data_IF_225369545605
#
_entry.id   IF_225369545605
#
_cell.length_a   1.000
_cell.length_b   1.000
_cell.length_c   1.000
_cell.angle_alpha   90.00
_cell.angle_beta   90.00
_cell.angle_gamma   90.00
#
_symmetry.space_group_name_H-M   'P 1'
#
loop_
_entity.id
_entity.type
_entity.pdbx_description
1 polymer ?
#
# COMPACT_ATOMS: atom_id res chain seq x y z
N UNK A 1 -18.08 -13.79 32.83
CA UNK A 1 -16.25 -13.52 32.97
C UNK A 1 -15.97 -13.05 31.36
N UNK A 2 -15.37 -11.44 31.61
CA UNK A 2 -15.16 -10.39 30.23
C UNK A 2 -13.50 -11.55 30.15
N UNK A 3 -13.65 -12.09 28.98
CA UNK A 3 -12.00 -11.86 28.40
C UNK A 3 -11.40 -10.57 27.93
N UNK A 4 -10.76 -10.17 29.07
CA UNK A 4 -10.16 -9.38 28.72
C UNK A 4 -9.47 -9.28 27.48
N UNK A 5 -9.34 -8.37 26.31
CA UNK A 5 -8.54 -8.17 25.44
C UNK A 5 -7.42 -8.12 25.92
N UNK A 6 -6.27 -8.63 26.60
CA UNK A 6 -4.97 -8.39 26.81
C UNK A 6 -4.14 -8.23 25.73
N UNK A 7 -4.34 -7.21 25.18
CA UNK A 7 -3.90 -6.01 24.34
C UNK A 7 -3.50 -4.45 24.68
N UNK A 8 -1.96 -4.53 24.94
CA UNK A 8 -1.53 -3.08 25.16
C UNK A 8 -1.20 -2.45 23.69
N UNK A 9 -2.44 -1.40 22.60
CA UNK A 9 -1.23 -0.77 21.65
C UNK A 9 0.39 -0.23 21.77
N UNK A 10 0.39 -0.03 22.93
CA UNK A 10 1.83 1.17 22.98
C UNK A 10 3.22 -0.29 22.99
N UNK A 11 2.76 -1.59 22.89
CA UNK A 11 3.65 -2.65 22.91
C UNK A 11 3.73 -3.07 21.71
N UNK A 12 4.93 -2.95 20.67
CA UNK A 12 5.04 -3.61 19.73
C UNK A 12 4.67 -5.27 19.47
N UNK A 13 3.74 -5.78 18.61
CA UNK A 13 4.22 -7.59 18.65
C UNK A 13 4.99 -7.68 17.63
N UNK A 14 5.28 -8.92 17.95
CA UNK A 14 6.00 -9.73 16.86
C UNK A 14 6.04 -9.72 15.61
N UNK A 15 4.88 -9.08 15.25
CA UNK A 15 4.32 -8.72 13.23
C UNK A 15 5.12 -7.51 13.61
N UNK A 16 4.97 -6.47 14.27
CA UNK A 16 5.19 -5.20 14.07
C UNK A 16 6.52 -4.97 13.89
N UNK A 17 7.84 -6.12 14.50
CA UNK A 17 9.35 -6.25 14.74
C UNK A 17 9.76 -6.48 13.61
N UNK A 18 11.27 -5.76 12.66
CA UNK A 18 12.02 -6.13 11.47
C UNK A 18 12.13 -7.63 12.07
N UNK A 19 12.54 -7.97 10.81
CA UNK A 19 12.96 -9.66 10.86
C UNK A 19 14.41 -9.09 10.67
N UNK A 20 15.05 -10.10 11.35
CA UNK A 20 16.37 -10.27 11.51
C UNK A 20 17.13 -11.27 10.87
N UNK A 21 17.89 -11.83 9.81
CA UNK A 21 18.51 -12.61 9.11
C UNK A 21 20.37 -12.95 10.08
N UNK A 22 20.14 -14.25 10.37
CA UNK A 22 20.78 -14.56 11.29
C UNK A 22 22.20 -14.88 10.25
N UNK A 23 23.77 -14.05 10.95
CA UNK A 23 24.79 -13.72 9.82
C UNK A 23 25.40 -15.14 9.97
N UNK A 24 25.31 -16.42 10.57
CA UNK A 24 25.47 -18.02 10.60
C UNK A 24 24.99 -18.52 10.62
N UNK A 25 24.86 -20.00 9.97
CA UNK A 25 23.65 -21.22 10.25
C UNK A 25 22.84 -20.92 9.22
N UNK A 26 21.49 -21.64 9.01
CA UNK A 26 20.86 -21.65 8.13
C UNK A 26 19.67 -20.18 7.78
N UNK A 27 18.76 -19.93 7.07
CA UNK A 27 17.86 -19.22 7.15
C UNK A 27 16.42 -19.78 7.57
N UNK A 28 15.20 -19.44 8.40
CA UNK A 28 14.49 -19.81 8.33
C UNK A 28 13.56 -19.48 7.48
N UNK A 29 13.30 -19.86 6.67
CA UNK A 29 12.57 -19.65 5.12
C UNK A 29 10.82 -19.20 5.76
N UNK A 30 10.20 -19.95 6.63
CA UNK A 30 8.79 -19.21 7.08
C UNK A 30 9.30 -18.17 7.38
N UNK A 31 9.96 -17.79 8.37
CA UNK A 31 10.38 -16.33 8.70
C UNK A 31 10.60 -15.26 8.07
N UNK A 32 11.32 -15.32 6.73
CA UNK A 32 11.63 -14.88 6.21
C UNK A 32 11.02 -14.53 4.85
N UNK A 33 10.40 -15.55 4.51
CA UNK A 33 9.29 -15.28 3.47
C UNK A 33 8.08 -14.33 3.87
N UNK A 34 8.10 -14.02 5.22
CA UNK A 34 7.02 -13.05 5.40
C UNK A 34 7.26 -12.03 6.30
N UNK A 35 8.57 -11.57 5.38
CA UNK A 35 9.51 -10.60 6.52
C UNK A 35 8.85 -9.10 5.84
N UNK A 36 8.35 -8.28 6.54
CA UNK A 36 8.05 -6.68 5.30
C UNK A 36 9.19 -5.69 5.69
N UNK A 37 10.24 -5.97 6.49
CA UNK A 37 11.50 -4.96 6.61
C UNK A 37 12.39 -6.19 7.39
N UNK A 38 14.00 -5.84 6.78
CA UNK A 38 14.97 -6.60 7.01
C UNK A 38 15.79 -5.99 7.70
N UNK A 39 15.82 -5.70 9.21
CA UNK A 39 16.88 -4.77 9.98
C UNK A 39 18.52 -5.30 9.94
N UNK A 40 18.91 -4.57 9.76
CA UNK A 40 20.78 -4.38 9.47
C UNK A 40 21.17 -4.98 10.77
N UNK A 41 22.45 -5.78 11.01
CA UNK A 41 22.56 -5.56 12.63
C UNK A 41 23.52 -4.37 12.74
N UNK A 42 23.46 -4.38 14.07
CA UNK A 42 24.14 -2.78 15.02
C UNK A 42 25.41 -2.26 14.52
N UNK A 43 25.99 -3.60 14.36
CA UNK A 43 27.21 -3.31 14.01
C UNK A 43 27.81 -2.83 12.81
N UNK A 44 28.01 -2.23 12.16
CA UNK A 44 28.49 -2.14 10.47
C UNK A 44 29.63 -2.78 9.93
N UNK A 45 30.24 -3.41 11.08
CA UNK A 45 31.37 -4.47 10.21
C UNK A 45 30.51 -5.75 9.70
N UNK A 46 29.10 -5.86 10.46
CA UNK A 46 28.92 -6.92 10.31
C UNK A 46 27.91 -6.79 8.75
N UNK A 47 27.77 -5.46 8.23
CA UNK A 47 26.61 -5.55 7.12
C UNK A 47 27.37 -6.16 5.86
N UNK A 48 28.58 -6.06 5.16
CA UNK A 48 28.85 -7.06 4.17
C UNK A 48 28.20 -8.66 4.11
N UNK A 49 28.76 -8.93 5.69
CA UNK A 49 27.91 -10.46 6.02
C UNK A 49 26.55 -10.88 5.35
N UNK A 50 25.95 -9.64 6.38
CA UNK A 50 24.55 -9.71 6.35
C UNK A 50 24.20 -9.20 4.96
N UNK A 51 24.60 -8.70 3.72
CA UNK A 51 24.31 -8.37 2.81
C UNK A 51 24.47 -9.53 2.11
N UNK A 52 25.34 -10.42 2.26
CA UNK A 52 25.72 -11.96 1.63
C UNK A 52 24.01 -12.30 2.05
N UNK A 53 23.52 -12.56 3.18
CA UNK A 53 22.43 -13.59 3.93
C UNK A 53 21.24 -12.71 3.02
N UNK A 54 20.96 -11.64 2.82
CA UNK A 54 19.88 -10.80 1.92
C UNK A 54 19.84 -11.20 0.82
N UNK A 55 20.96 -11.67 -0.20
CA UNK A 55 20.92 -11.98 -1.48
C UNK A 55 20.68 -13.22 -1.48
N UNK A 56 21.56 -14.36 -0.26
CA UNK A 56 21.18 -15.74 -0.34
C UNK A 56 19.53 -16.18 -0.03
N UNK A 57 18.78 -15.52 0.82
CA UNK A 57 17.20 -15.44 0.77
C UNK A 57 16.88 -15.23 -0.70
N UNK A 58 17.15 -14.23 -0.50
CA UNK A 58 16.60 -13.67 -2.00
C UNK A 58 16.36 -14.77 -3.44
N UNK A 59 17.70 -15.83 -3.37
CA UNK A 59 17.84 -16.64 -4.41
C UNK A 59 17.34 -17.87 -3.73
N UNK A 60 17.31 -18.22 -2.56
CA UNK A 60 16.35 -19.42 -2.04
C UNK A 60 14.76 -19.07 -2.36
N UNK A 61 14.83 -17.92 -1.91
CA UNK A 61 13.20 -17.20 -2.63
C UNK A 61 12.80 -17.45 -3.78
N UNK A 62 13.20 -16.92 -4.84
CA UNK A 62 13.06 -16.89 -6.71
C UNK A 62 13.20 -18.19 -6.86
N UNK A 63 14.09 -19.47 -5.84
CA UNK A 63 13.95 -20.91 -6.47
C UNK A 63 12.52 -21.02 -5.93
N UNK A 64 11.92 -20.84 -4.74
CA UNK A 64 10.43 -21.42 -4.35
C UNK A 64 9.46 -21.01 -5.41
N UNK A 65 9.46 -19.51 -5.52
CA UNK A 65 8.44 -18.73 -5.71
C UNK A 65 8.77 -18.30 -7.10
N UNK A 66 8.28 -19.35 -8.43
CA UNK A 66 9.07 -18.38 -9.76
C UNK A 66 8.04 -17.46 -10.05
N UNK A 67 8.92 -16.44 -10.18
CA UNK A 67 8.22 -15.19 -10.50
C UNK A 67 8.84 -15.74 -11.75
N UNK A 68 7.50 -15.89 -12.19
CA UNK A 68 7.06 -15.39 -14.24
C UNK A 68 6.85 -14.15 -14.30
N UNK A 69 7.36 -13.88 -15.25
CA UNK A 69 8.07 -12.49 -15.54
C UNK A 69 6.16 -11.85 -15.96
N UNK A 70 5.79 -11.24 -14.57
CA UNK A 70 4.54 -10.61 -14.04
C UNK A 70 5.13 -9.36 -15.21
N UNK A 71 3.84 -8.44 -15.55
CA UNK A 71 3.86 -7.54 -16.43
C UNK A 71 3.75 -6.18 -15.12
N UNK A 72 4.96 -6.04 -14.55
CA UNK A 72 5.11 -4.46 -13.63
C UNK A 72 4.96 -3.29 -14.46
N UNK A 73 3.82 -2.62 -14.11
CA UNK A 73 3.69 -0.89 -14.71
C UNK A 73 5.19 -0.27 -14.79
N UNK A 74 5.49 0.56 -15.49
CA UNK A 74 6.73 1.49 -15.16
C UNK A 74 6.54 1.90 -14.57
N UNK A 75 5.46 2.88 -13.83
CA UNK A 75 5.31 3.94 -13.19
C UNK A 75 5.19 3.05 -11.59
N UNK A 76 4.15 2.00 -11.83
CA UNK A 76 4.50 1.94 -9.72
C UNK A 76 5.80 1.78 -9.57
N UNK A 77 6.99 1.18 -10.45
CA UNK A 77 8.08 0.79 -9.94
C UNK A 77 8.99 1.90 -9.92
N UNK A 78 8.87 3.34 -10.03
CA UNK A 78 8.84 4.78 -9.70
C UNK A 78 8.29 5.39 -9.06
N UNK A 79 7.00 4.93 -8.19
CA UNK A 79 6.31 5.62 -7.33
C UNK A 79 7.12 5.76 -5.72
N UNK A 80 7.65 6.31 -5.47
CA UNK A 80 8.39 6.90 -3.91
C UNK A 80 7.40 7.34 -2.94
N UNK A 81 7.22 8.30 -3.59
CA UNK A 81 6.22 8.89 -2.36
C UNK A 81 4.35 9.21 -2.75
N UNK A 82 3.87 8.47 -1.93
CA UNK A 82 1.90 8.46 -2.56
C UNK A 82 1.66 8.64 -1.18
N UNK A 83 0.65 9.44 -1.00
CA UNK A 83 -0.68 9.88 0.27
C UNK A 83 -1.68 8.83 0.03
N UNK A 84 -2.37 8.35 1.64
CA UNK A 84 -2.98 8.47 1.34
C UNK A 84 -4.31 9.89 2.07
N UNK A 85 -4.87 10.22 1.23
CA UNK A 85 -5.74 10.89 1.03
C UNK A 85 -7.37 11.23 1.40
N UNK A 86 -7.81 11.73 2.61
CA UNK A 86 -9.21 11.86 3.06
C UNK A 86 -9.96 12.54 1.98
N UNK A 87 -11.23 12.13 0.50
CA UNK A 87 -11.62 13.00 -0.22
C UNK A 87 -12.18 14.66 0.68
N UNK A 88 -12.64 14.46 2.02
CA UNK A 88 -12.91 15.37 2.41
C UNK A 88 -11.69 16.36 3.32
N UNK A 89 -10.65 16.33 2.84
CA UNK A 89 -9.32 16.39 3.75
C UNK A 89 -9.51 17.98 3.27
N UNK A 90 -9.28 19.61 4.19
CA UNK A 90 -9.75 20.42 3.72
C UNK A 90 -8.92 21.17 2.84
N UNK A 91 -7.61 20.09 2.88
CA UNK A 91 -6.28 20.89 1.46
C UNK A 91 -6.71 20.23 0.13
N UNK A 92 -8.15 19.61 0.20
CA UNK A 92 -8.30 18.57 -1.11
C UNK A 92 -9.73 19.26 -1.29
N UNK A 93 -10.36 19.44 -1.09
CA UNK A 93 -11.99 19.87 -0.73
C UNK A 93 -12.44 21.26 -0.05
N UNK A 94 -12.58 21.89 -0.52
CA UNK A 94 -13.16 23.78 -0.39
C UNK A 94 -14.60 23.07 0.16
N UNK A 95 -14.97 23.36 1.11
CA UNK A 95 -16.37 23.17 1.64
C UNK A 95 -16.82 24.11 1.42
N UNK A 96 -16.92 25.32 1.64
CA UNK A 96 -17.39 26.99 1.19
C UNK A 96 -18.26 26.70 -0.12
N UNK A 97 -17.50 26.10 -1.39
CA UNK A 97 -17.64 26.44 -2.78
C UNK A 97 -17.91 24.92 -3.11
N UNK A 98 -17.92 23.93 -2.56
CA UNK A 98 -18.22 22.27 -2.46
C UNK A 98 -17.46 21.82 -3.75
N UNK A 99 -16.23 21.85 -3.56
CA UNK A 99 -15.58 22.07 -5.15
C UNK A 99 -13.93 21.54 -4.41
N UNK A 100 -13.69 20.41 -5.43
CA UNK A 100 -12.34 19.77 -5.34
C UNK A 100 -11.33 20.74 -5.62
N UNK A 101 -10.08 21.33 -4.82
CA UNK A 101 -9.14 22.32 -4.65
C UNK A 101 -7.76 21.74 -4.50
N UNK A 102 -6.95 20.82 -5.66
CA UNK A 102 -6.09 19.87 -5.03
C UNK A 102 -4.76 21.23 -4.83
N UNK A 103 -5.01 21.98 -5.18
CA UNK A 103 -3.46 22.88 -5.58
C UNK A 103 -2.99 23.31 -3.91
N UNK A 104 -3.44 23.33 -2.73
CA UNK A 104 -3.40 23.18 -1.41
C UNK A 104 -2.49 21.72 -1.38
N UNK A 105 -2.93 20.98 -1.53
CA UNK A 105 -2.60 19.56 -1.25
C UNK A 105 -0.89 19.37 -2.22
N UNK A 106 -1.11 19.57 -3.15
CA UNK A 106 -0.15 19.77 -3.67
C UNK A 106 1.15 20.56 -3.44
N UNK A 107 1.06 22.27 -3.63
CA UNK A 107 1.55 22.85 -3.59
C UNK A 107 2.46 22.84 -1.59
N UNK A 108 1.85 21.96 -0.78
CA UNK A 108 2.20 21.21 0.22
C UNK A 108 3.28 20.06 0.17
N UNK A 109 3.00 19.18 -0.70
CA UNK A 109 3.98 17.96 -1.14
C UNK A 109 5.13 18.73 -1.44
N UNK A 110 4.89 19.88 -2.36
CA UNK A 110 6.59 20.32 -3.35
C UNK A 110 7.50 20.50 -2.01
N UNK A 111 7.67 20.80 -1.16
CA UNK A 111 8.93 20.87 0.02
C UNK A 111 8.95 19.77 0.19
N UNK A 112 9.03 18.20 -0.49
CA UNK A 112 9.23 16.79 -0.16
C UNK A 112 9.97 16.62 -1.62
N UNK A 113 9.57 17.56 -2.73
CA UNK A 113 9.11 16.93 -4.04
C UNK A 113 8.21 16.31 -5.10
N UNK A 114 7.05 16.13 -3.91
CA UNK A 114 5.56 16.12 -4.58
C UNK A 114 5.64 14.72 -3.95
N UNK A 115 4.05 14.85 -4.79
CA UNK A 115 3.38 13.05 -4.19
C UNK A 115 3.62 12.49 -6.54
N UNK A 116 3.95 11.14 -6.21
CA UNK A 116 4.12 10.45 -7.52
C UNK A 116 2.35 9.58 -7.90
N UNK A 117 1.77 9.40 -6.47
CA UNK A 117 0.36 9.52 -6.83
C UNK A 117 -0.45 9.76 -5.44
N UNK A 118 -1.55 9.59 -5.23
CA UNK A 118 -2.53 9.21 -4.16
C UNK A 118 -3.96 8.37 -4.47
N UNK A 119 -4.33 7.97 -3.17
CA UNK A 119 -5.11 7.18 -2.63
C UNK A 119 -6.08 7.84 -2.45
N UNK A 120 -7.15 7.92 -3.23
CA UNK A 120 -8.33 8.74 -2.76
C UNK A 120 -9.86 8.09 -1.69
N UNK A 121 -9.24 8.53 -0.58
CA UNK A 121 -9.82 7.43 0.44
C UNK A 121 -11.31 8.08 0.78
N UNK A 122 -12.27 7.19 0.86
CA UNK A 122 -13.79 7.77 1.43
C UNK A 122 -13.83 7.83 2.67
N UNK A 123 -12.76 6.84 3.51
CA UNK A 123 -12.54 6.94 4.82
C UNK A 123 -13.95 6.40 5.80
N UNK A 124 -14.73 5.54 4.92
CA UNK A 124 -16.12 4.66 5.51
C UNK A 124 -17.37 6.03 5.83
N UNK A 125 -17.63 7.31 5.35
CA UNK A 125 -18.32 8.28 6.38
C UNK A 125 -19.94 7.86 5.85
N UNK A 126 -20.13 7.09 5.35
CA UNK A 126 -21.92 6.60 5.27
C UNK A 126 -21.96 5.25 5.79
N UNK A 127 -20.82 4.49 6.54
CA UNK A 127 -21.19 3.36 7.54
C UNK A 127 -22.07 2.91 8.19
N UNK A 128 -23.25 2.96 7.93
CA UNK A 128 -24.23 3.03 8.98
C UNK A 128 -25.47 3.64 9.13
N UNK A 129 -24.60 5.03 8.19
CA UNK A 129 -25.78 5.96 7.87
C UNK A 129 -27.02 5.57 6.61
N UNK A 130 -26.58 5.11 6.41
CA UNK A 130 -27.66 4.95 4.88
C UNK A 130 -27.09 3.36 4.43
N UNK A 131 -28.34 3.65 3.31
CA UNK A 131 -27.77 2.09 2.57
C UNK A 131 -26.59 1.80 1.61
N UNK A 132 -25.93 3.26 1.58
CA UNK A 132 -25.08 3.28 0.21
C UNK A 132 -24.03 2.08 0.85
N UNK A 133 -23.09 1.70 -0.71
CA UNK A 133 -21.70 0.96 0.24
C UNK A 133 -21.24 2.32 -0.42
N UNK A 134 -19.63 1.61 -0.61
CA UNK A 134 -18.13 2.12 -0.95
C UNK A 134 -18.59 2.61 -2.55
N UNK A 135 -19.10 1.74 -3.02
CA UNK A 135 -19.35 1.82 -4.90
C UNK A 135 -20.12 3.10 -4.87
N UNK A 136 -21.39 2.90 -4.26
CA UNK A 136 -22.38 4.37 -4.26
C UNK A 136 -21.41 5.64 -3.47
N UNK A 137 -20.76 5.62 -2.85
CA UNK A 137 -20.18 6.96 -2.36
C UNK A 137 -19.19 7.64 -3.24
N UNK A 138 -18.44 6.53 -4.13
CA UNK A 138 -17.64 6.71 -5.61
C UNK A 138 -18.45 7.81 -6.73
N UNK A 139 -19.55 7.03 -6.82
CA UNK A 139 -20.31 7.41 -7.81
C UNK A 139 -21.15 8.63 -7.28
N UNK A 140 -21.30 9.15 -6.29
CA UNK A 140 -22.16 10.46 -6.00
C UNK A 140 -21.68 11.27 -5.52
N UNK A 141 -19.91 11.13 -5.64
CA UNK A 141 -18.84 12.49 -5.47
C UNK A 141 -19.45 13.12 -6.18
N UNK A 142 -19.82 14.10 -6.54
CA UNK A 142 -19.71 15.23 -7.45
C UNK A 142 -18.41 15.93 -7.87
N UNK A 143 -17.38 15.65 -9.18
CA UNK A 143 -16.39 16.19 -9.35
C UNK A 143 -14.88 15.45 -9.66
N UNK A 144 -15.85 14.15 -8.96
CA UNK A 144 -14.50 13.51 -8.39
C UNK A 144 -13.82 12.95 -10.01
N UNK A 145 -14.52 12.82 -10.93
CA UNK A 145 -14.29 12.44 -12.40
C UNK A 145 -12.76 13.88 -12.87
N UNK A 146 -13.23 14.53 -12.82
CA UNK A 146 -12.77 16.06 -12.81
C UNK A 146 -10.79 16.03 -11.87
N UNK A 147 -11.65 15.47 -10.68
CA UNK A 147 -10.23 15.50 -9.76
C UNK A 147 -9.83 14.69 -10.15
N UNK A 148 -9.55 13.63 -10.39
CA UNK A 148 -8.90 12.32 -10.76
C UNK A 148 -8.62 12.81 -12.12
N UNK A 149 -8.59 13.37 -13.32
CA UNK A 149 -8.08 14.11 -14.47
C UNK A 149 -7.40 15.27 -14.23
N UNK A 150 -7.34 16.32 -12.90
CA UNK A 150 -6.54 17.35 -12.59
C UNK A 150 -4.99 16.66 -12.69
N UNK A 151 -5.14 15.77 -11.36
CA UNK A 151 -4.33 14.96 -10.57
C UNK A 151 -3.62 14.23 -11.48
N UNK A 152 -3.85 13.69 -12.21
CA UNK A 152 -2.94 13.09 -13.86
C UNK A 152 -2.59 13.67 -14.63
N UNK A 153 -3.01 15.03 -14.85
CA UNK A 153 -2.28 15.98 -15.79
C UNK A 153 -1.02 17.17 -15.39
N UNK A 154 -1.26 16.97 -14.13
CA UNK A 154 -0.02 16.95 -12.88
C UNK A 154 0.97 16.70 -12.61
N UNK A 155 0.60 14.95 -13.37
CA UNK A 155 2.14 13.79 -12.97
C UNK A 155 1.90 13.18 -11.80
N UNK A 156 0.34 12.83 -11.29
CA UNK A 156 0.20 12.53 -9.95
C UNK A 156 -0.58 11.24 -10.54
N UNK A 157 -0.55 10.38 -10.25
CA UNK A 157 -1.19 8.75 -10.28
C UNK A 157 -2.44 8.68 -9.24
N UNK A 158 -3.12 8.30 -9.45
CA UNK A 158 -4.71 8.50 -8.87
C UNK A 158 -4.76 6.94 -8.55
N UNK A 159 -4.85 6.34 -7.17
CA UNK A 159 -5.48 5.12 -6.97
C UNK A 159 -7.01 5.42 -6.29
N UNK A 160 -8.09 4.51 -6.15
CA UNK A 160 -9.06 4.23 -5.08
C UNK A 160 -8.67 3.68 -4.31
N UNK A 161 -9.18 3.38 -3.47
CA UNK A 161 -9.52 2.84 -2.03
C UNK A 161 -10.42 1.49 -2.48
N UNK A 162 -10.08 0.09 -1.77
CA UNK A 162 -11.42 -0.93 -1.64
C UNK A 162 -11.12 -1.24 -0.41
N UNK A 163 -12.44 -1.63 0.41
CA UNK A 163 -12.05 -2.49 1.66
C UNK A 163 -13.17 -3.65 1.49
N UNK A 164 -12.97 -4.46 1.26
CA UNK A 164 -13.94 -5.75 1.39
C UNK A 164 -14.80 -5.83 2.49
N UNK A 165 -14.93 -5.04 3.64
CA UNK A 165 -15.83 -4.90 4.79
C UNK A 165 -16.43 -3.79 5.26
N UNK A 166 -16.61 -2.88 3.75
CA UNK A 166 -17.13 -1.78 3.84
C UNK A 166 -18.39 -2.28 2.83
N UNK A 167 -19.75 -3.37 3.02
CA UNK A 167 -20.15 -3.65 2.20
C UNK A 167 -21.73 -2.64 2.53
N UNK A 168 -21.69 -1.89 3.54
CA UNK A 168 -23.03 -1.10 4.01
C UNK A 168 -24.50 -2.23 4.00
N UNK A 169 -25.00 -2.04 4.03
CA UNK A 169 -26.65 -2.48 3.86
C UNK A 169 -26.67 -3.33 2.53
N UNK A 170 -26.21 -2.40 1.68
CA UNK A 170 -26.88 -2.50 -0.02
C UNK A 170 -25.66 -3.12 -0.40
N UNK A 171 -25.85 -4.18 -0.73
CA UNK A 171 -24.86 -5.22 -1.93
C UNK A 171 -24.99 -4.58 -3.59
N UNK A 172 -24.07 -4.83 -4.30
CA UNK A 172 -24.56 -4.49 -5.46
C UNK A 172 -24.62 -5.70 -6.09
N UNK A 173 -25.89 -5.64 -7.52
CA UNK A 173 -25.86 -7.09 -8.22
C UNK A 173 -24.81 -7.97 -9.17
N UNK A 174 -23.48 -6.80 -8.99
CA UNK A 174 -21.83 -7.52 -9.86
C UNK A 174 -21.26 -8.01 -8.57
N UNK A 175 -20.07 -8.94 -8.53
CA UNK A 175 -19.27 -9.25 -7.45
C UNK A 175 -18.25 -7.82 -7.55
N UNK A 176 -17.80 -7.74 -6.43
CA UNK A 176 -16.88 -6.13 -5.75
C UNK A 176 -15.56 -6.45 -7.23
N UNK A 177 -15.39 -7.65 -7.45
CA UNK A 177 -14.33 -7.30 -8.40
C UNK A 177 -15.18 -6.56 -10.00
N UNK A 178 -16.25 -7.17 -10.62
CA UNK A 178 -16.74 -6.52 -11.74
C UNK A 178 -16.85 -5.00 -11.41
N UNK A 179 -17.29 -4.86 -10.10
CA UNK A 179 -17.99 -3.14 -9.72
C UNK A 179 -16.94 -2.46 -9.68
N UNK A 180 -15.50 -3.03 -9.11
CA UNK A 180 -14.32 -2.17 -9.38
C UNK A 180 -14.03 -2.25 -10.24
N UNK A 181 -13.74 -2.98 -11.37
CA UNK A 181 -13.39 -2.47 -13.14
C UNK A 181 -14.05 -1.68 -13.30
N UNK A 182 -15.55 -1.89 -13.55
CA UNK A 182 -16.60 -0.82 -13.69
C UNK A 182 -16.31 0.91 -12.94
N UNK A 183 -15.85 0.92 -12.15
CA UNK A 183 -15.74 1.65 -11.23
C UNK A 183 -13.97 2.38 -11.86
N UNK A 184 -13.29 2.10 -11.35
CA UNK A 184 -11.89 1.88 -12.12
C UNK A 184 -12.21 2.41 -13.98
N UNK A 185 -12.72 1.87 -14.42
CA UNK A 185 -13.17 2.85 -15.88
C UNK A 185 -13.87 4.28 -15.95
N UNK A 186 -14.59 3.95 -15.19
CA UNK A 186 -15.72 5.35 -14.96
C UNK A 186 -14.49 6.19 -14.63
N UNK A 187 -14.24 6.35 -13.69
CA UNK A 187 -13.48 7.07 -12.92
C UNK A 187 -11.80 7.34 -13.65
N UNK A 188 -11.24 6.68 -14.65
CA UNK A 188 -9.73 6.47 -15.22
C UNK A 188 -9.10 6.12 -14.25
N UNK A 189 -8.82 5.79 -12.99
CA UNK A 189 -7.69 5.98 -11.83
C UNK A 189 -7.08 4.97 -12.60
N UNK A 190 -5.71 4.86 -12.05
CA UNK A 190 -4.54 4.28 -12.56
C UNK A 190 -4.61 3.16 -11.78
N UNK A 191 -5.07 2.61 -10.37
CA UNK A 191 -5.04 1.55 -9.62
C UNK A 191 -5.85 1.30 -8.44
N UNK A 192 -5.77 0.46 -7.78
CA UNK A 192 -6.71 0.32 -6.83
C UNK A 192 -5.69 -0.35 -5.43
N UNK A 193 -6.28 0.20 -4.56
CA UNK A 193 -5.41 0.41 -2.91
C UNK A 193 -6.29 -0.56 -2.03
N UNK A 194 -5.65 -2.14 -1.74
CA UNK A 194 -6.82 -2.75 -1.15
C UNK A 194 -7.00 -2.60 0.37
N UNK A 195 -7.46 -1.88 1.10
CA UNK A 195 -7.51 -1.95 2.28
C UNK A 195 -7.94 -3.03 3.40
N UNK A 196 -7.26 -3.05 4.63
CA UNK A 196 -7.45 -4.33 5.08
C UNK A 196 -7.18 -5.68 4.66
N UNK A 197 -6.50 -5.58 3.53
CA UNK A 197 -5.94 -7.14 2.20
C UNK A 197 -4.65 -6.74 1.99
N UNK A 198 -4.03 -7.58 2.10
CA UNK A 198 -2.48 -8.05 1.65
C UNK A 198 -2.81 -8.56 0.15
N UNK A 199 -3.51 -8.99 -0.27
CA UNK A 199 -3.82 -9.85 -1.89
C UNK A 199 -5.10 -9.44 -2.20
N UNK A 200 -5.65 -8.78 -3.81
CA UNK A 200 -7.03 -9.23 -3.79
C UNK A 200 -7.03 -10.94 -4.40
N UNK A 201 -8.30 -11.38 -4.58
CA UNK A 201 -8.81 -12.07 -5.15
C UNK A 201 -8.60 -12.42 -6.45
N UNK A 202 -8.25 -13.91 -6.94
CA UNK A 202 -8.06 -14.15 -8.28
C UNK A 202 -8.62 -13.70 -8.96
N UNK A 203 -10.49 -13.52 -9.42
CA UNK A 203 -11.43 -12.42 -9.90
C UNK A 203 -10.98 -11.54 -9.57
N UNK A 204 -10.81 -10.51 -8.50
CA UNK A 204 -10.59 -9.02 -8.51
C UNK A 204 -9.38 -8.85 -9.21
N UNK A 205 -8.39 -9.29 -9.39
CA UNK A 205 -7.24 -9.29 -10.40
C UNK A 205 -7.06 -9.27 -11.95
N UNK A 206 -7.56 -10.53 -12.16
CA UNK A 206 -8.27 -10.78 -13.54
C UNK A 206 -8.86 -9.51 -14.08
N UNK A 207 -10.09 -9.20 -13.29
CA UNK A 207 -10.50 -8.01 -13.52
C UNK A 207 -9.87 -6.72 -13.96
N UNK A 208 -9.41 -6.44 -12.80
CA UNK A 208 -8.75 -5.40 -13.04
C UNK A 208 -7.22 -4.95 -13.93
N UNK A 209 -6.97 -6.34 -14.40
CA UNK A 209 -5.79 -6.74 -15.00
C UNK A 209 -6.25 -6.51 -16.42
N UNK A 210 -7.38 -6.84 -16.56
CA UNK A 210 -8.25 -7.28 -17.84
C UNK A 210 -7.97 -5.30 -18.82
N UNK A 211 -8.55 -4.86 -17.82
CA UNK A 211 -8.65 -3.23 -18.30
C UNK A 211 -7.62 -2.75 -19.30
N UNK A 212 -8.02 -1.59 -19.98
CA UNK A 212 -6.95 -0.92 -21.19
C UNK A 212 -6.84 0.29 -20.57
N UNK A 213 -5.75 0.85 -19.91
CA UNK A 213 -4.65 0.04 -19.44
C UNK A 213 -4.92 -0.74 -18.19
N UNK A 214 -4.20 -1.76 -17.83
CA UNK A 214 -4.72 -2.79 -17.02
C UNK A 214 -4.29 -1.88 -15.38
N UNK A 215 -5.39 -1.88 -14.47
CA UNK A 215 -4.69 -1.21 -12.88
C UNK A 215 -3.90 -2.02 -11.96
N UNK A 216 -3.32 -1.05 -12.24
CA UNK A 216 -2.05 -1.05 -10.83
C UNK A 216 -2.81 -1.90 -9.17
N UNK A 217 -2.33 -3.12 -8.53
CA UNK A 217 -2.67 -3.34 -7.80
C UNK A 217 -2.07 -3.17 -6.15
N UNK A 218 -2.37 -2.67 -5.19
CA UNK A 218 -1.48 -2.36 -4.06
C UNK A 218 -2.63 -2.91 -2.64
N UNK A 219 -1.46 -3.83 -2.24
CA UNK A 219 -1.90 -4.26 -1.15
C UNK A 219 -1.52 -3.43 0.30
N UNK A 220 -2.48 -3.11 1.60
CA UNK A 220 -2.35 -2.92 2.60
C UNK A 220 -1.03 -3.15 3.13
N UNK A 221 -0.43 -4.62 3.04
CA UNK A 221 0.53 -5.15 3.81
C UNK A 221 1.10 -5.49 2.65
N UNK A 222 2.32 -6.07 3.34
CA UNK A 222 3.20 -6.98 2.06
C UNK A 222 2.34 -7.91 1.68
N UNK A 223 3.12 -8.14 0.47
CA UNK A 223 1.97 -8.97 -0.37
C UNK A 223 2.52 -10.33 -0.27
N UNK A 224 2.14 -11.35 -0.64
CA UNK A 224 2.82 -13.27 -0.37
C UNK A 224 3.85 -12.73 -1.48
N UNK A 225 4.81 -13.65 -1.72
CA UNK A 225 5.77 -13.73 -2.16
C UNK A 225 5.77 -14.25 -3.67
N UNK A 226 4.92 -15.40 -3.35
CA UNK A 226 3.91 -16.13 -4.76
C UNK A 226 2.93 -15.14 -5.61
N UNK A 227 2.52 -14.08 -5.03
CA UNK A 227 1.48 -13.02 -5.76
C UNK A 227 1.89 -11.95 -6.18
N UNK A 228 3.15 -11.78 -5.86
CA UNK A 228 4.22 -10.18 -5.92
C UNK A 228 3.69 -9.83 -7.65
N UNK A 229 3.89 -10.92 -8.20
CA UNK A 229 4.22 -10.76 -9.95
C UNK A 229 2.38 -10.14 -10.38
N UNK A 230 1.25 -10.10 -9.33
CA UNK A 230 -0.06 -9.44 -9.56
C UNK A 230 -0.20 -8.46 -9.05
N UNK A 231 0.56 -8.05 -7.98
CA UNK A 231 0.74 -6.85 -7.37
C UNK A 231 1.75 -6.09 -7.35
N UNK A 232 1.85 -4.85 -8.04
CA UNK A 232 2.85 -4.23 -8.39
C UNK A 232 3.55 -2.90 -7.43
N UNK A 233 2.40 -3.05 -5.87
CA UNK A 233 2.99 -2.56 -4.75
C UNK A 233 2.21 -2.80 -3.31
N UNK A 234 3.23 -2.57 -2.37
CA UNK A 234 2.10 -2.92 -1.08
C UNK A 234 2.87 -2.00 0.05
N UNK A 235 2.35 -1.79 1.56
CA UNK A 235 2.83 -1.69 2.48
C UNK A 235 3.53 -2.51 3.45
N UNK A 236 4.40 -1.92 3.76
CA UNK A 236 5.51 -2.31 4.98
C UNK A 236 5.12 -1.39 6.26
N UNK A 237 4.18 -1.86 6.69
CA UNK A 237 2.96 -1.36 7.75
C UNK A 237 4.30 -1.44 9.06
N UNK A 238 4.83 -0.95 9.65
CA UNK A 238 6.19 -1.17 10.53
C UNK A 238 5.25 -0.22 12.21
N UNK A 239 5.88 -0.30 13.68
CA UNK A 239 4.99 -0.23 14.16
C UNK A 239 5.83 -0.01 15.43
N UNK A 240 7.10 -0.63 15.22
CA UNK A 240 8.16 -0.87 16.16
C UNK A 240 9.39 -0.16 15.69
N UNK A 241 9.82 0.89 16.73
CA UNK A 241 11.27 1.41 16.29
C UNK A 241 12.27 0.85 16.25
N UNK A 242 13.42 0.79 15.56
CA UNK A 242 14.32 0.47 14.92
C UNK A 242 15.48 1.36 14.68
N UNK A 243 16.51 1.60 16.14
CA UNK A 243 17.49 2.21 15.50
C UNK A 243 18.68 1.96 14.05
N UNK A 244 18.60 0.64 13.86
CA UNK A 244 19.42 -0.23 13.18
C UNK A 244 18.75 0.10 11.33
N UNK A 245 19.15 0.34 10.46
CA UNK A 245 19.08 0.33 9.11
C UNK A 245 18.37 -0.99 8.22
N UNK A 246 17.32 -0.74 7.76
CA UNK A 246 17.11 -1.84 7.14
C UNK A 246 16.97 -1.73 5.40
N UNK A 247 16.10 -2.88 4.41
CA UNK A 247 15.89 -3.10 3.77
C UNK A 247 14.05 -3.53 3.43
N UNK A 248 13.66 -3.15 2.69
CA UNK A 248 12.39 -3.63 2.19
C UNK A 248 12.38 -4.91 1.42
N UNK A 249 11.58 -6.12 2.69
CA UNK A 249 11.63 -7.45 1.75
C UNK A 249 11.18 -7.64 -0.04
N UNK A 250 9.92 -6.95 0.28
CA UNK A 250 9.48 -6.80 -1.28
C UNK A 250 9.85 -6.82 -2.68
N UNK A 251 10.87 -5.56 -2.12
CA UNK A 251 11.28 -4.67 -2.77
C UNK A 251 12.64 -5.24 -3.01
N UNK A 252 13.47 -5.80 -2.37
CA UNK A 252 14.61 -6.47 -2.36
C UNK A 252 14.47 -7.90 -3.22
N UNK A 253 13.60 -8.78 -3.17
CA UNK A 253 12.74 -9.97 -4.07
C UNK A 253 12.41 -9.73 -5.12
N UNK A 254 12.35 -8.47 -5.65
CA UNK A 254 11.56 -7.84 -6.71
C UNK A 254 11.85 -6.55 -6.88
N UNK A 255 12.94 -5.93 -7.78
CA UNK A 255 12.89 -4.72 -7.72
C UNK A 255 12.18 -4.03 -8.44
N UNK A 256 11.17 -4.38 -9.36
CA UNK A 256 9.68 -3.56 -9.58
C UNK A 256 8.88 -3.06 -8.98
N UNK A 257 9.00 -4.63 -7.72
CA UNK A 257 7.88 -3.99 -6.86
C UNK A 257 8.19 -3.02 -5.98
N UNK A 258 7.08 -2.52 -6.25
CA UNK A 258 7.50 -1.09 -4.73
C UNK A 258 6.58 -1.28 -3.36
N UNK A 259 7.37 -0.98 -2.51
CA UNK A 259 6.98 -1.83 -0.92
C UNK A 259 7.24 -0.21 -0.20
N UNK A 260 5.91 0.39 0.35
CA UNK A 260 5.92 1.82 0.49
C UNK A 260 5.89 1.53 2.72
N UNK A 261 6.62 2.54 2.84
CA UNK A 261 6.86 2.38 4.03
C UNK A 261 5.56 3.18 4.75
N UNK A 262 5.02 2.22 5.87
CA UNK A 262 4.25 3.39 6.97
C UNK A 262 4.21 3.14 8.46
N UNK A 263 3.89 4.42 8.92
CA UNK A 263 3.96 4.34 10.13
C UNK A 263 3.32 5.33 10.49
N UNK A 264 2.96 4.42 11.99
CA UNK A 264 2.24 5.72 13.24
C UNK A 264 2.67 7.35 12.75
N UNK A 265 1.72 7.73 12.52
CA UNK A 265 1.48 9.15 12.56
C UNK A 265 1.73 10.12 13.61
N UNK A 266 1.86 9.82 15.18
CA UNK A 266 1.05 9.98 15.94
C UNK A 266 2.52 10.50 17.00
N UNK A 267 3.90 10.25 16.78
CA UNK A 267 4.93 10.69 17.46
C UNK A 267 5.90 10.98 16.36
N UNK A 268 7.22 11.69 17.29
CA UNK A 268 8.12 11.70 16.27
C UNK A 268 9.43 10.52 15.67
N UNK A 269 9.06 11.00 14.38
CA UNK A 269 9.99 9.94 13.17
C UNK A 269 10.96 10.25 12.73
N UNK A 270 11.48 11.16 13.32
CA UNK A 270 12.95 12.26 13.12
C UNK A 270 13.85 10.88 12.55
N UNK A 271 14.16 10.02 13.42
CA UNK A 271 15.18 8.94 13.81
C UNK A 271 14.56 7.93 13.05
N UNK A 272 13.83 7.48 11.96
CA UNK A 272 13.52 6.44 11.17
C UNK A 272 13.74 6.61 9.51
N UNK A 273 13.52 7.99 9.23
CA UNK A 273 13.99 7.73 7.93
C UNK A 273 15.26 7.64 7.44
N UNK A 274 16.21 7.35 8.76
CA UNK A 274 17.49 6.41 7.74
C UNK A 274 17.52 4.96 8.08
N UNK A 275 16.14 4.32 8.67
CA UNK A 275 15.86 2.95 8.71
C UNK A 275 15.07 2.63 7.34
N UNK A 276 14.58 3.07 6.33
CA UNK A 276 13.78 2.78 5.33
C UNK A 276 14.52 3.17 4.20
N UNK A 277 15.61 3.16 4.27
CA UNK A 277 16.44 3.30 2.19
C UNK A 277 16.80 1.77 2.42
#
# INVERSE_FOLDING_TARGET
MSAGIDFDPLVPRPIDLPTTLPLHGGIDSEVADRAKIFAAPADPADWPAWRGRLQQWRDDARRRYLVAGGTFSSWASGCFTKALVWLWDERLFDRERGEFTPDRLLADAERFGGFDAVVLWHAYPIIGLDERNQFDFYRDVSGLGELVSELQRRGVRVLVDYNPWDVGTRREPRSDAEELAVLATALGVDGVFLDTMREGGRDLVEALQSLHPARVLEGESRVPLDRIAEHEMSWAQWFADSPAPGVMAAHWFVRRHMQHHTRRWNRDHSDELQSAW
#
